data_IF_242892296347
#
_entry.id   IF_242892296347
#
_cell.length_a   1.000
_cell.length_b   1.000
_cell.length_c   1.000
_cell.angle_alpha   90.00
_cell.angle_beta   90.00
_cell.angle_gamma   90.00
#
_symmetry.space_group_name_H-M   'P 1'
#
loop_
_entity.id
_entity.type
_entity.pdbx_description
1 polymer ?
#
# COMPACT_ATOMS: atom_id res chain seq x y z
N UNK A 1 4.11 -8.02 69.60
CA UNK A 1 4.29 -8.31 68.60
C UNK A 1 4.55 -7.47 67.41
N UNK A 2 5.50 -7.52 67.22
CA UNK A 2 6.54 -6.25 66.07
C UNK A 2 6.59 -7.31 64.71
N UNK A 3 5.22 -6.57 63.66
CA UNK A 3 5.48 -7.11 62.67
C UNK A 3 6.40 -6.98 61.84
N UNK A 4 7.78 -8.17 60.73
CA UNK A 4 8.42 -7.49 60.16
C UNK A 4 8.25 -6.90 58.74
N UNK A 5 8.79 -6.03 58.56
CA UNK A 5 9.05 -5.21 57.39
C UNK A 5 8.99 -5.39 55.95
N UNK A 6 7.54 -4.71 55.40
CA UNK A 6 7.56 -5.68 54.04
C UNK A 6 8.56 -5.26 52.87
N UNK A 7 9.05 -6.46 52.00
CA UNK A 7 10.23 -5.87 51.15
C UNK A 7 9.76 -5.05 50.34
N UNK A 8 10.88 -4.19 49.53
CA UNK A 8 10.30 -3.05 48.60
C UNK A 8 9.78 -4.00 47.18
N UNK A 9 9.18 -2.95 46.53
CA UNK A 9 8.51 -3.24 45.16
C UNK A 9 9.54 -3.42 44.27
N UNK A 10 10.20 -4.99 43.84
CA UNK A 10 10.91 -4.89 42.67
C UNK A 10 10.58 -4.85 41.27
N UNK A 11 10.20 -3.44 41.38
CA UNK A 11 9.87 -3.15 39.79
C UNK A 11 11.06 -2.08 39.72
N UNK A 12 11.81 -2.79 38.55
CA UNK A 12 12.62 -1.86 37.53
C UNK A 12 11.90 -0.95 36.79
N UNK A 13 12.12 0.08 36.83
CA UNK A 13 11.08 0.52 35.47
C UNK A 13 11.34 0.79 34.12
N UNK A 14 10.62 -0.14 33.56
CA UNK A 14 10.84 -0.75 31.40
C UNK A 14 11.02 0.68 31.10
N UNK A 15 12.45 0.45 30.33
CA UNK A 15 12.61 1.53 29.71
C UNK A 15 11.93 1.96 28.38
N UNK A 16 11.53 3.20 28.38
CA UNK A 16 10.43 4.07 27.85
C UNK A 16 10.37 3.00 26.18
N UNK A 17 9.41 2.67 25.46
CA UNK A 17 9.34 1.97 24.65
C UNK A 17 9.44 3.11 23.40
N UNK A 18 11.12 3.13 22.86
CA UNK A 18 11.48 3.77 22.00
C UNK A 18 10.48 3.10 20.46
N UNK A 19 9.99 4.41 20.00
CA UNK A 19 9.23 4.45 18.71
C UNK A 19 9.75 4.10 17.85
N UNK A 20 10.24 3.23 16.85
CA UNK A 20 11.35 3.41 15.71
C UNK A 20 10.97 4.61 14.63
N UNK A 21 12.13 4.97 14.51
CA UNK A 21 12.07 6.04 13.73
C UNK A 21 11.20 5.50 12.02
N UNK A 22 10.36 6.42 11.56
CA UNK A 22 9.42 5.96 10.41
C UNK A 22 10.00 5.66 9.08
N UNK A 23 9.58 4.69 8.40
CA UNK A 23 11.02 4.00 6.94
C UNK A 23 10.21 4.19 6.45
N UNK A 24 8.80 4.47 5.74
CA UNK A 24 8.16 4.80 4.87
C UNK A 24 7.44 3.39 4.42
N UNK A 25 7.42 2.73 4.93
CA UNK A 25 6.90 0.64 4.89
C UNK A 25 5.52 0.80 5.16
N UNK A 26 4.58 1.58 5.70
CA UNK A 26 3.18 1.90 6.09
C UNK A 26 2.62 1.84 4.81
N UNK A 27 2.76 2.98 3.69
CA UNK A 27 2.01 3.07 2.66
C UNK A 27 2.19 1.64 2.20
N UNK A 28 3.10 1.04 1.67
CA UNK A 28 3.56 0.01 0.87
C UNK A 28 2.84 -1.35 1.36
N UNK A 29 2.79 -1.40 2.59
CA UNK A 29 2.05 -2.45 3.88
C UNK A 29 0.11 -2.02 3.22
N UNK A 30 -0.51 -1.00 3.63
CA UNK A 30 -1.43 -0.39 3.15
C UNK A 30 -1.92 -1.18 1.40
N UNK A 31 -0.77 -0.81 1.07
CA UNK A 31 -0.93 -1.68 -0.79
C UNK A 31 -1.40 -3.12 -0.54
N UNK A 32 -1.21 -3.93 0.37
CA UNK A 32 -2.01 -5.14 0.20
C UNK A 32 -3.04 -5.03 1.01
N UNK A 33 -3.87 -4.13 0.46
CA UNK A 33 -5.25 -3.85 0.85
C UNK A 33 -6.17 -4.48 -0.81
N UNK A 34 -5.57 -4.68 -1.57
CA UNK A 34 -5.74 -5.52 -2.71
C UNK A 34 -6.54 -6.59 -2.44
N UNK A 35 -6.41 -7.42 -1.63
CA UNK A 35 -7.18 -8.48 -1.46
C UNK A 35 -8.45 -8.33 -0.71
N UNK A 36 -8.93 -6.78 -0.63
CA UNK A 36 -10.47 -7.37 -0.29
C UNK A 36 -11.02 -8.22 -1.22
N UNK A 37 -12.19 -8.65 -0.93
CA UNK A 37 -13.06 -9.74 -1.43
C UNK A 37 -13.65 -9.15 -2.75
N UNK A 38 -13.99 -7.96 -2.81
CA UNK A 38 -14.57 -7.10 -3.85
C UNK A 38 -13.10 -7.04 -4.99
N UNK A 39 -14.18 -7.05 -6.19
CA UNK A 39 -13.10 -6.69 -6.94
C UNK A 39 -13.25 -5.48 -7.35
N UNK A 40 -11.63 -4.50 -7.64
CA UNK A 40 -11.67 -3.31 -8.02
C UNK A 40 -11.69 -2.64 -6.73
N UNK A 41 -12.65 -2.47 -6.06
CA UNK A 41 -12.86 -1.78 -4.35
C UNK A 41 -11.97 -1.96 -3.87
N UNK A 42 -10.86 -3.31 -3.85
CA UNK A 42 -9.80 -3.54 -2.97
C UNK A 42 -8.10 -2.76 -3.67
N UNK A 43 -8.70 -2.48 -5.36
CA UNK A 43 -7.21 -2.09 -5.58
C UNK A 43 -7.96 -0.42 -5.30
N UNK A 44 -9.09 0.09 -5.50
CA UNK A 44 -9.19 1.46 -5.19
C UNK A 44 -8.88 2.34 -4.09
N UNK A 45 -9.62 1.14 -2.79
CA UNK A 45 -8.86 1.13 -1.46
C UNK A 45 -7.27 1.11 -1.32
N UNK A 46 -7.08 -0.11 -1.78
CA UNK A 46 -4.92 0.37 -1.68
C UNK A 46 -4.62 1.46 -2.43
N UNK A 47 -4.61 1.99 -3.52
CA UNK A 47 -4.31 2.89 -3.99
C UNK A 47 -4.83 4.22 -3.44
N UNK A 48 -5.71 4.65 -2.84
CA UNK A 48 -5.77 5.85 -1.91
C UNK A 48 -5.15 5.81 -0.75
N UNK A 49 -5.33 4.35 -0.09
CA UNK A 49 -4.72 4.76 1.44
C UNK A 49 -3.01 4.39 1.03
N UNK A 50 -2.59 3.79 0.10
CA UNK A 50 -1.02 4.43 0.17
C UNK A 50 -0.67 5.79 -0.14
N UNK A 51 -1.69 6.52 -1.05
CA UNK A 51 -1.62 7.93 -1.32
C UNK A 51 -1.88 9.13 0.06
N UNK A 52 -2.80 8.71 0.66
CA UNK A 52 -3.28 8.90 1.90
C UNK A 52 -2.13 8.83 2.85
N UNK A 53 -1.58 7.59 3.34
CA UNK A 53 -0.37 6.89 4.36
C UNK A 53 0.57 7.64 4.42
N UNK A 54 0.88 7.79 2.52
CA UNK A 54 2.58 8.20 2.58
C UNK A 54 2.35 10.07 3.08
N UNK A 55 0.98 10.81 2.68
CA UNK A 55 1.32 12.69 2.84
C UNK A 55 1.77 12.64 4.92
N UNK A 56 1.31 11.57 5.97
CA UNK A 56 1.92 11.29 6.79
C UNK A 56 3.31 11.02 7.51
N UNK A 57 3.68 10.39 5.95
CA UNK A 57 5.62 9.84 6.14
C UNK A 57 6.09 11.09 5.68
N UNK A 58 6.02 11.98 4.79
CA UNK A 58 6.67 12.70 4.33
C UNK A 58 7.14 13.38 5.46
N UNK A 59 6.67 14.02 6.49
CA UNK A 59 6.93 15.06 7.27
C UNK A 59 8.13 14.26 8.57
N UNK A 60 8.72 13.15 7.86
CA UNK A 60 9.81 12.76 9.04
C UNK A 60 11.39 12.73 7.99
N UNK A 61 11.06 13.14 6.87
CA UNK A 61 11.95 13.52 6.14
C UNK A 61 13.41 12.38 5.71
N UNK A 62 14.08 12.63 5.14
CA UNK A 62 15.59 11.76 4.22
C UNK A 62 14.70 10.42 3.49
N UNK A 63 15.09 9.21 3.81
CA UNK A 63 14.98 8.09 3.27
C UNK A 63 13.62 7.64 3.43
N UNK A 64 13.19 7.98 4.41
CA UNK A 64 11.63 7.67 4.93
C UNK A 64 10.21 8.58 4.09
N UNK A 65 10.81 9.82 3.82
CA UNK A 65 10.24 10.74 2.76
C UNK A 65 10.16 10.13 1.41
N UNK A 66 11.10 9.63 1.04
CA UNK A 66 11.37 8.94 -0.39
C UNK A 66 11.19 7.69 -0.30
N UNK A 67 11.23 7.12 0.48
CA UNK A 67 10.17 5.59 0.18
C UNK A 67 8.71 5.86 0.10
N UNK A 68 8.06 7.04 1.14
CA UNK A 68 6.81 7.33 0.89
C UNK A 68 6.18 7.64 -0.45
N UNK A 69 7.31 8.85 -0.94
CA UNK A 69 6.62 8.78 -1.93
C UNK A 69 6.61 8.70 -3.03
N UNK A 70 8.09 7.13 -3.14
CA UNK A 70 7.62 6.45 -4.30
C UNK A 70 6.19 5.15 -4.20
N UNK A 71 6.25 5.02 -2.69
CA UNK A 71 4.39 4.65 -2.73
C UNK A 71 3.59 5.23 -3.26
N UNK A 72 3.38 6.54 -2.80
CA UNK A 72 2.81 7.41 -3.69
C UNK A 72 2.55 6.99 -4.77
N UNK A 73 3.52 7.78 -5.31
CA UNK A 73 3.39 7.95 -6.96
C UNK A 73 3.15 6.06 -7.86
N UNK A 74 3.75 5.18 -7.39
CA UNK A 74 3.00 3.77 -7.37
C UNK A 74 1.26 3.64 -6.99
N UNK A 75 0.87 3.50 -6.00
CA UNK A 75 0.03 3.69 -6.05
C UNK A 75 -0.93 4.34 -6.44
N UNK A 76 -1.05 5.89 -7.00
CA UNK A 76 -1.37 6.66 -7.56
C UNK A 76 -1.31 5.97 -9.22
N UNK A 77 -0.15 5.59 -9.96
CA UNK A 77 -0.38 4.77 -10.75
C UNK A 77 -0.98 3.37 -11.18
N UNK A 78 -1.31 2.68 -9.99
CA UNK A 78 -1.96 1.80 -9.65
C UNK A 78 -3.87 2.25 -9.87
N UNK A 79 -3.72 3.01 -9.15
CA UNK A 79 -5.15 3.58 -9.31
C UNK A 79 -5.89 4.19 -10.36
N UNK A 80 -4.67 5.26 -11.09
CA UNK A 80 -5.07 5.33 -12.53
C UNK A 80 -5.37 3.94 -13.72
N UNK A 81 -4.51 3.11 -13.50
CA UNK A 81 -4.65 2.05 -14.33
C UNK A 81 -6.40 1.12 -13.96
N UNK A 82 -6.37 1.13 -12.45
CA UNK A 82 -7.42 0.44 -12.35
C UNK A 82 -8.77 1.30 -12.70
N UNK A 83 -8.54 2.89 -12.86
CA UNK A 83 -10.23 3.97 -13.55
C UNK A 83 -10.02 3.19 -14.83
N UNK A 84 -9.08 3.36 -15.38
CA UNK A 84 -9.26 3.15 -16.72
C UNK A 84 -9.59 1.71 -16.93
N UNK A 85 -8.99 0.47 -16.55
CA UNK A 85 -9.40 -0.56 -16.94
C UNK A 85 -10.79 -0.76 -16.47
N UNK A 86 -11.36 -0.13 -15.53
CA UNK A 86 -12.81 -0.46 -14.66
C UNK A 86 -13.67 0.65 -15.92
N UNK A 87 -13.24 1.39 -16.10
CA UNK A 87 -13.83 2.50 -17.23
C UNK A 87 -14.14 2.21 -18.76
N UNK A 88 -12.58 1.24 -18.94
CA UNK A 88 -12.89 0.79 -20.16
C UNK A 88 -13.97 -0.41 -20.53
N UNK A 89 -14.03 -1.70 -19.12
CA UNK A 89 -14.70 -2.42 -18.98
C UNK A 89 -16.27 -1.92 -19.23
N UNK A 90 -16.83 -1.04 -18.76
CA UNK A 90 -18.60 -0.46 -17.97
C UNK A 90 -18.35 0.19 -19.86
N UNK A 91 -16.89 1.04 -20.19
CA UNK A 91 -17.57 1.41 -21.97
C UNK A 91 -18.14 0.50 -23.08
N UNK A 92 -17.29 -0.71 -22.88
CA UNK A 92 -17.74 -1.57 -23.51
C UNK A 92 -19.22 -2.32 -23.64
N UNK A 93 -19.15 -2.57 -22.14
CA UNK A 93 -21.08 -3.03 -21.54
C UNK A 93 -21.80 -2.03 -22.28
N UNK A 94 -21.62 -1.01 -22.14
CA UNK A 94 -22.60 -0.01 -22.73
C UNK A 94 -22.84 0.12 -24.16
N UNK A 95 -21.47 -0.22 -24.91
CA UNK A 95 -21.74 -0.16 -26.28
C UNK A 95 -22.03 -1.30 -27.29
N UNK A 96 -21.30 -2.63 -26.80
CA UNK A 96 -22.09 -4.03 -27.37
C UNK A 96 -23.26 -3.94 -26.98
N UNK A 97 -24.16 -4.69 -27.78
CA UNK A 97 -25.85 -4.73 -27.84
C UNK A 97 -25.67 -6.42 -27.68
N UNK A 98 -24.48 -6.86 -28.18
CA UNK A 98 -24.32 -8.49 -27.93
C UNK A 98 -22.98 -9.01 -27.74
N UNK A 99 -22.69 -9.84 -27.12
CA UNK A 99 -21.53 -10.01 -26.32
C UNK A 99 -21.09 -11.66 -26.75
N UNK A 100 -20.37 -12.03 -28.06
CA UNK A 100 -20.17 -14.14 -28.14
C UNK A 100 -18.85 -13.61 -28.14
N UNK A 101 -18.85 -14.65 -27.17
CA UNK A 101 -17.34 -14.95 -26.29
C UNK A 101 -16.55 -14.36 -25.64
N UNK A 102 -15.57 -14.76 -25.39
CA UNK A 102 -14.80 -14.58 -24.09
C UNK A 102 -13.91 -12.59 -24.46
N UNK A 103 -14.17 -12.34 -25.19
CA UNK A 103 -13.29 -11.27 -25.82
C UNK A 103 -14.44 -10.31 -26.49
N UNK A 104 -14.52 -8.93 -26.06
CA UNK A 104 -13.47 -7.98 -25.17
C UNK A 104 -13.57 -8.20 -23.64
N UNK A 105 -14.03 -8.93 -23.19
CA UNK A 105 -13.98 -9.15 -21.45
C UNK A 105 -12.51 -9.83 -20.59
N UNK A 106 -12.32 -10.58 -21.57
CA UNK A 106 -10.93 -11.56 -21.26
C UNK A 106 -9.77 -10.69 -21.30
N UNK A 107 -9.60 -9.69 -22.27
CA UNK A 107 -8.52 -9.03 -22.67
C UNK A 107 -8.55 -8.02 -21.02
N UNK A 108 -9.81 -7.19 -20.85
CA UNK A 108 -9.77 -6.47 -19.48
C UNK A 108 -9.55 -7.62 -18.37
N UNK A 109 -10.11 -8.57 -18.24
CA UNK A 109 -9.89 -9.24 -16.85
C UNK A 109 -8.52 -9.62 -16.68
N UNK A 110 -7.77 -10.52 -17.59
CA UNK A 110 -6.56 -10.77 -17.80
C UNK A 110 -5.46 -9.37 -17.56
N UNK A 111 -5.83 -8.43 -18.10
CA UNK A 111 -4.83 -7.16 -17.94
C UNK A 111 -4.95 -6.65 -16.51
N UNK A 112 -6.39 -6.68 -15.99
CA UNK A 112 -6.14 -6.47 -14.72
C UNK A 112 -5.48 -7.31 -13.85
N UNK A 113 -5.87 -8.61 -13.98
CA UNK A 113 -4.73 -9.59 -13.61
C UNK A 113 -3.84 -9.21 -13.10
N UNK A 114 -2.81 -9.20 -14.71
CA UNK A 114 -1.28 -8.69 -14.17
C UNK A 114 -1.13 -7.64 -14.21
N UNK A 115 -2.01 -6.66 -14.18
CA UNK A 115 -1.05 -4.89 -13.16
C UNK A 115 -2.00 -5.62 -11.57
N UNK A 116 -2.66 -6.44 -11.36
CA UNK A 116 -3.04 -6.75 -10.10
C UNK A 116 -1.73 -7.45 -9.22
N UNK A 117 -1.24 -8.39 -9.86
CA UNK A 117 -0.02 -8.80 -9.81
C UNK A 117 0.58 -8.50 -9.30
N UNK A 118 1.28 -7.61 -10.26
CA UNK A 118 2.47 -6.54 -10.43
C UNK A 118 2.43 -5.89 -9.54
N UNK A 119 1.24 -5.12 -9.26
CA UNK A 119 0.89 -4.54 -7.65
C UNK A 119 1.18 -5.14 -6.54
N UNK A 120 0.99 -6.44 -6.33
CA UNK A 120 1.20 -6.79 -5.14
C UNK A 120 2.91 -7.50 -5.13
N UNK A 121 3.32 -7.51 -5.94
CA UNK A 121 5.07 -7.84 -6.10
C UNK A 121 5.66 -6.84 -5.91
N UNK A 122 5.39 -5.67 -6.50
CA UNK A 122 5.82 -4.40 -6.18
C UNK A 122 5.65 -3.56 -4.62
N UNK A 123 4.33 -3.92 -4.08
CA UNK A 123 4.07 -3.41 -3.03
C UNK A 123 4.90 -4.26 -1.68
N UNK A 124 4.91 -5.76 -2.05
CA UNK A 124 5.65 -6.53 -1.06
C UNK A 124 7.13 -6.30 -1.61
N UNK A 125 7.74 -6.19 -2.49
CA UNK A 125 9.15 -5.04 -2.48
C UNK A 125 9.61 -4.12 -2.19
N UNK A 126 8.73 -3.21 -2.00
CA UNK A 126 8.70 -1.79 -1.50
C UNK A 126 8.85 -1.81 -0.18
N UNK A 127 7.82 -2.82 0.66
CA UNK A 127 7.48 -3.03 1.67
C UNK A 127 8.81 -3.30 2.63
N UNK A 128 9.17 -4.52 1.88
CA UNK A 128 10.19 -5.61 2.69
C UNK A 128 11.73 -4.41 2.63
N UNK A 129 12.04 -3.68 1.25
CA UNK A 129 13.05 -2.62 1.27
C UNK A 129 12.88 -1.63 2.26
N UNK A 130 11.74 -0.95 2.15
CA UNK A 130 11.35 0.05 3.20
C UNK A 130 12.10 -0.35 4.75
N UNK A 131 10.93 -1.28 5.21
CA UNK A 131 11.20 -2.11 6.45
C UNK A 131 12.53 -2.21 6.88
N UNK A 132 13.45 -2.73 5.73
CA UNK A 132 14.83 -3.05 6.06
C UNK A 132 15.30 -1.33 5.69
N UNK A 133 15.08 -0.03 6.41
CA UNK A 133 15.56 1.00 5.65
C UNK A 133 16.84 1.16 4.49
N UNK A 134 15.89 0.35 3.49
CA UNK A 134 16.94 0.38 2.02
C UNK A 134 15.43 1.53 1.10
N UNK A 135 16.28 1.94 0.26
CA UNK A 135 16.12 3.05 -0.71
C UNK A 135 15.12 1.90 -1.82
N UNK A 136 13.68 2.12 -1.88
CA UNK A 136 12.64 1.89 -2.91
C UNK A 136 13.05 2.27 -4.30
N UNK A 137 13.60 1.71 -4.98
CA UNK A 137 13.86 1.41 -6.43
C UNK A 137 12.39 1.82 -7.64
N UNK A 138 11.39 1.64 -7.06
CA UNK A 138 10.09 1.37 -7.77
C UNK A 138 9.71 2.57 -8.12
N UNK A 139 9.10 3.07 -9.33
CA UNK A 139 8.93 4.52 -9.80
C UNK A 139 7.41 4.63 -10.66
N UNK A 140 6.93 4.55 -9.85
CA UNK A 140 5.36 5.52 -10.84
C UNK A 140 5.46 6.22 -11.18
N UNK A 141 4.34 7.22 -11.98
CA UNK A 141 4.23 8.33 -12.18
C UNK A 141 4.74 9.03 -11.56
N UNK A 142 5.58 10.33 -11.83
CA UNK A 142 6.19 10.99 -10.49
C UNK A 142 5.36 12.43 -10.44
N UNK A 143 4.65 12.27 -8.99
CA UNK A 143 3.62 13.28 -8.75
C UNK A 143 3.81 13.54 -7.67
N UNK A 144 4.48 12.68 -6.77
CA UNK A 144 5.04 13.46 -5.26
C UNK A 144 6.82 13.32 -4.91
N UNK A 145 7.42 14.16 -4.50
CA UNK A 145 8.15 14.54 -4.68
C UNK A 145 9.37 15.05 -2.97
#
# INVERSE_FOLDING_TARGET
>A
MTQPPYPPPSGSPEPPYRAEPPTGALPWGLGLFVFFPIPFVGSVIAGIAMVISSTSQIKYGGLARENANRAANWGLTYLLATFVLVGAHFGILFVQREIEGFFPFGLIILTWLAVTVLHIVFTIIGLVRASRRQPVRINGIPFFR
#
